data_IF_122006965065
#
_entry.id   IF_122006965065
#
_cell.length_a   1.000
_cell.length_b   1.000
_cell.length_c   1.000
_cell.angle_alpha   90.00
_cell.angle_beta   90.00
_cell.angle_gamma   90.00
#
_symmetry.space_group_name_H-M   'P 1'
#
loop_
_entity.id
_entity.type
_entity.pdbx_description
1 polymer ?
#
# COMPACT_ATOMS: atom_id res chain seq x y z
N UNK A 1 0.15 21.09 -32.76
CA UNK A 1 -1.23 22.05 -33.72
C UNK A 1 -1.00 22.96 -34.34
N UNK A 2 -1.77 22.81 -35.72
CA UNK A 2 -1.52 23.34 -36.93
C UNK A 2 -3.06 24.28 -36.91
N UNK A 3 -2.62 25.73 -36.72
CA UNK A 3 -3.61 26.81 -36.59
C UNK A 3 -4.29 27.04 -37.64
N UNK A 4 -5.80 27.23 -37.70
CA UNK A 4 -6.45 27.55 -38.75
C UNK A 4 -6.34 28.90 -39.65
N UNK A 5 -6.06 29.97 -38.78
CA UNK A 5 -6.19 30.99 -38.75
C UNK A 5 -7.44 31.67 -38.76
N UNK A 6 -7.39 33.43 -38.28
CA UNK A 6 -8.10 34.27 -38.92
C UNK A 6 -9.01 34.20 -37.61
N UNK A 7 -9.40 33.96 -36.76
CA UNK A 7 -9.90 34.20 -35.41
C UNK A 7 -9.02 33.40 -34.29
N UNK A 8 -9.13 33.92 -33.06
CA UNK A 8 -8.65 32.90 -31.76
C UNK A 8 -9.08 31.41 -31.77
N UNK A 9 -8.22 30.83 -31.57
CA UNK A 9 -8.23 29.03 -31.42
C UNK A 9 -8.00 28.91 -29.92
N UNK A 10 -8.41 27.91 -29.58
CA UNK A 10 -8.79 27.00 -28.33
C UNK A 10 -7.97 25.85 -28.51
N UNK A 11 -7.21 25.21 -28.29
CA UNK A 11 -6.93 23.47 -28.11
C UNK A 11 -6.38 23.40 -26.80
N UNK A 12 -6.45 22.11 -26.80
CA UNK A 12 -6.27 21.28 -25.53
C UNK A 12 -6.25 19.81 -25.64
N UNK A 13 -5.53 19.07 -25.07
CA UNK A 13 -5.40 17.33 -25.15
C UNK A 13 -6.38 17.31 -24.96
N UNK A 14 -7.33 16.00 -25.63
CA UNK A 14 -8.46 15.12 -24.91
C UNK A 14 -8.06 13.92 -24.80
N UNK A 15 -8.68 12.70 -23.32
CA UNK A 15 -8.62 12.12 -23.36
C UNK A 15 -7.10 11.17 -22.43
N UNK A 16 -6.30 11.93 -22.28
CA UNK A 16 -5.22 11.88 -21.77
C UNK A 16 -4.59 13.32 -20.62
N UNK A 17 -3.80 13.23 -19.65
CA UNK A 17 -2.81 14.02 -18.83
C UNK A 17 -1.00 13.84 -18.80
N UNK A 18 -0.57 14.79 -18.70
CA UNK A 18 0.57 15.13 -18.74
C UNK A 18 1.53 15.39 -17.94
N UNK A 19 2.30 15.27 -16.81
CA UNK A 19 2.80 15.46 -15.78
C UNK A 19 4.45 16.49 -16.25
N UNK A 20 4.52 17.50 -15.84
CA UNK A 20 5.71 17.98 -16.39
C UNK A 20 5.80 19.41 -15.25
N UNK A 21 7.47 19.53 -15.58
CA UNK A 21 7.83 20.66 -14.89
C UNK A 21 7.89 21.96 -15.27
N UNK A 22 8.42 21.57 -16.76
CA UNK A 22 8.78 22.87 -17.84
C UNK A 22 7.61 22.49 -18.87
N UNK A 23 7.26 23.70 -19.65
CA UNK A 23 6.78 23.72 -20.99
C UNK A 23 7.15 24.02 -22.06
N UNK A 24 8.23 23.89 -23.09
CA UNK A 24 8.69 24.54 -24.37
C UNK A 24 7.52 24.53 -25.55
N UNK A 25 7.33 26.12 -26.14
CA UNK A 25 7.00 25.66 -27.12
C UNK A 25 7.61 26.55 -28.44
N UNK A 26 7.25 25.37 -29.56
CA UNK A 26 7.92 26.06 -30.54
C UNK A 26 6.79 26.28 -31.49
N UNK A 27 7.23 27.68 -32.07
CA UNK A 27 5.92 28.21 -32.98
C UNK A 27 7.01 28.21 -34.62
N UNK A 28 5.98 28.01 -35.11
CA UNK A 28 6.43 28.68 -36.88
C UNK A 28 6.57 29.90 -37.07
N UNK A 29 7.18 30.34 -38.10
CA UNK A 29 7.57 31.82 -38.52
C UNK A 29 6.29 32.64 -38.46
N UNK A 30 6.53 33.93 -37.66
CA UNK A 30 4.92 34.37 -38.03
C UNK A 30 4.05 34.34 -36.47
N UNK A 31 4.26 33.47 -35.85
CA UNK A 31 3.30 33.16 -34.69
C UNK A 31 3.82 33.76 -33.29
N UNK A 32 3.24 34.59 -33.06
CA UNK A 32 3.82 35.06 -31.43
C UNK A 32 3.12 34.74 -30.31
N UNK A 33 4.33 33.86 -29.34
CA UNK A 33 3.44 33.18 -28.63
C UNK A 33 3.83 33.99 -26.83
N UNK A 34 3.17 34.08 -26.17
CA UNK A 34 3.17 34.95 -24.93
C UNK A 34 3.13 33.74 -23.85
N UNK A 35 3.15 34.42 -22.80
CA UNK A 35 2.81 33.15 -21.76
C UNK A 35 1.36 33.10 -21.29
N UNK A 36 0.73 34.55 -21.97
CA UNK A 36 -0.98 34.00 -21.73
C UNK A 36 -1.26 32.96 -22.40
N UNK A 37 -0.89 33.21 -23.60
CA UNK A 37 -1.32 31.83 -24.54
C UNK A 37 -1.14 30.74 -24.18
N UNK A 38 -0.44 30.44 -22.92
CA UNK A 38 -0.55 28.94 -22.29
C UNK A 38 -1.18 28.92 -20.82
N UNK A 39 -2.05 28.11 -20.49
CA UNK A 39 -2.67 27.58 -19.66
C UNK A 39 -2.46 26.34 -19.37
N UNK A 40 -2.02 26.29 -18.01
CA UNK A 40 -2.01 24.81 -17.09
C UNK A 40 -3.37 24.52 -16.23
N UNK A 41 -3.94 23.58 -16.98
CA UNK A 41 -5.42 22.41 -16.26
C UNK A 41 -4.77 21.45 -15.18
N UNK A 42 -5.25 21.53 -14.03
CA UNK A 42 -5.20 20.49 -12.39
C UNK A 42 -5.83 19.39 -13.26
N UNK A 43 -5.60 18.47 -13.92
CA UNK A 43 -7.37 17.38 -14.14
C UNK A 43 -6.49 16.24 -12.86
N UNK A 44 -7.92 16.12 -12.09
CA UNK A 44 -8.13 14.59 -10.87
C UNK A 44 -9.50 14.73 -10.80
N UNK A 45 -9.72 13.08 -10.08
CA UNK A 45 -11.09 13.13 -9.82
C UNK A 45 -11.33 13.74 -8.57
N UNK A 46 -12.47 14.34 -8.87
CA UNK A 46 -13.01 15.22 -7.34
C UNK A 46 -13.34 14.15 -6.32
N UNK A 47 -12.42 13.79 -5.68
CA UNK A 47 -13.02 13.05 -4.11
C UNK A 47 -12.58 14.02 -2.93
N UNK A 48 -13.76 14.03 -2.41
CA UNK A 48 -13.43 15.04 -1.20
C UNK A 48 -12.67 14.79 -0.14
N UNK A 49 -12.14 15.53 0.35
CA UNK A 49 -11.29 15.69 1.60
C UNK A 49 -11.70 15.34 2.77
N UNK A 50 -11.80 14.64 3.74
CA UNK A 50 -13.01 14.19 4.74
C UNK A 50 -11.99 14.04 5.94
N UNK A 51 -10.80 14.17 6.08
CA UNK A 51 -9.75 14.25 7.02
C UNK A 51 -8.66 14.99 6.53
N UNK A 52 -7.78 16.11 7.93
CA UNK A 52 -6.94 16.31 8.20
C UNK A 52 -5.91 15.94 9.16
N UNK A 53 -4.41 15.98 9.33
CA UNK A 53 -3.70 16.13 10.35
C UNK A 53 -2.65 17.01 10.28
N UNK A 54 -2.57 17.36 11.47
CA UNK A 54 -1.71 19.06 11.58
C UNK A 54 -1.11 17.99 13.26
N UNK A 55 0.29 18.20 13.40
CA UNK A 55 0.88 17.81 15.06
C UNK A 55 2.30 19.18 14.90
N UNK A 56 2.96 19.12 16.44
CA UNK A 56 3.87 20.06 16.84
C UNK A 56 4.96 19.69 15.67
N UNK A 57 4.89 18.22 15.17
CA UNK A 57 6.59 17.55 14.58
C UNK A 57 6.48 18.35 13.19
N UNK A 58 6.97 19.16 12.46
CA UNK A 58 7.02 20.03 11.18
C UNK A 58 7.18 18.45 9.69
N UNK A 59 8.18 17.79 10.41
CA UNK A 59 7.98 16.84 9.05
C UNK A 59 7.17 15.75 9.13
N UNK A 60 6.35 15.75 9.80
CA UNK A 60 5.20 14.79 9.96
C UNK A 60 3.94 15.63 9.24
N UNK A 61 3.80 16.94 9.23
CA UNK A 61 2.89 18.12 8.41
C UNK A 61 3.45 18.14 7.28
N UNK A 62 4.57 17.73 6.86
CA UNK A 62 5.47 18.34 5.30
C UNK A 62 5.03 16.78 4.67
N UNK A 63 4.85 15.39 5.43
CA UNK A 63 4.89 13.98 4.98
C UNK A 63 3.03 13.91 4.47
N UNK A 64 2.32 14.59 5.40
CA UNK A 64 1.18 14.78 5.13
C UNK A 64 0.81 16.09 3.89
N UNK A 65 1.14 16.71 3.46
CA UNK A 65 1.36 17.65 3.04
C UNK A 65 1.75 17.04 1.34
N UNK A 66 2.57 16.29 1.67
CA UNK A 66 3.33 15.90 -0.14
C UNK A 66 1.99 14.77 -0.16
N UNK A 67 1.97 13.83 0.48
CA UNK A 67 0.98 12.58 0.47
C UNK A 67 0.20 13.44 0.01
N UNK A 68 -0.74 14.20 0.28
CA UNK A 68 -2.08 14.65 -0.26
C UNK A 68 -1.81 15.44 -1.71
N UNK A 69 -0.75 16.03 -1.93
CA UNK A 69 -0.28 16.79 -3.29
C UNK A 69 -0.40 15.22 -4.47
N UNK A 70 0.13 14.19 -3.86
CA UNK A 70 0.87 12.84 -4.15
C UNK A 70 -0.71 12.20 -5.04
N UNK A 71 -1.93 11.87 -4.07
CA UNK A 71 -2.66 11.48 -4.20
C UNK A 71 -3.36 12.24 -5.39
N UNK A 72 -3.80 14.18 -5.14
CA UNK A 72 -4.50 14.61 -6.16
C UNK A 72 -3.95 14.39 -7.47
N UNK A 73 -2.70 14.24 -7.48
CA UNK A 73 -1.66 14.15 -8.63
C UNK A 73 -2.10 12.43 -9.64
N UNK A 74 -2.86 11.72 -8.47
CA UNK A 74 -2.71 10.40 -9.01
C UNK A 74 -4.15 9.92 -9.32
N UNK A 75 -5.37 10.66 -8.83
CA UNK A 75 -6.23 10.36 -8.79
C UNK A 75 -6.89 10.67 -10.57
N UNK A 76 -6.78 9.51 -11.25
CA UNK A 76 -7.47 9.87 -12.33
C UNK A 76 -8.54 8.65 -12.90
N UNK A 77 -9.65 8.54 -11.97
CA UNK A 77 -10.70 7.57 -11.91
C UNK A 77 -9.85 6.18 -11.91
N UNK A 78 -8.79 6.26 -11.30
CA UNK A 78 -7.92 5.20 -11.16
C UNK A 78 -6.69 6.14 -10.33
N UNK A 79 -6.33 5.07 -9.47
CA UNK A 79 -4.84 5.47 -8.48
C UNK A 79 -4.00 4.98 -9.19
N UNK A 80 -3.03 5.85 -10.32
CA UNK A 80 -2.38 5.81 -10.88
C UNK A 80 -1.14 5.64 -9.85
N UNK A 81 0.12 5.06 -10.46
CA UNK A 81 1.08 4.58 -9.91
C UNK A 81 2.36 6.22 -10.17
N UNK A 82 2.16 6.33 -11.22
CA UNK A 82 2.74 7.88 -11.15
C UNK A 82 1.78 8.52 -12.50
N UNK A 83 2.32 9.88 -12.48
CA UNK A 83 1.65 10.81 -13.19
C UNK A 83 2.26 11.19 -14.74
N UNK A 84 3.31 10.58 -14.80
CA UNK A 84 4.29 11.09 -16.08
C UNK A 84 4.82 9.86 -16.47
N UNK A 85 4.82 8.89 -15.94
CA UNK A 85 5.81 7.59 -16.63
C UNK A 85 4.57 6.87 -16.99
N UNK A 86 4.48 5.11 -15.99
CA UNK A 86 3.42 4.27 -16.39
C UNK A 86 2.56 4.69 -16.12
N UNK A 87 1.75 5.41 -15.69
CA UNK A 87 0.16 5.72 -15.57
C UNK A 87 -0.62 4.85 -14.88
N UNK A 88 -0.35 3.59 -14.68
CA UNK A 88 -1.02 2.70 -14.38
C UNK A 88 -1.90 2.10 -12.57
N UNK A 89 -2.80 1.31 -12.89
CA UNK A 89 -3.05 1.29 -11.62
C UNK A 89 -2.58 0.32 -10.97
N UNK A 90 -1.79 0.06 -10.09
CA UNK A 90 -1.25 -1.09 -9.58
C UNK A 90 -2.28 -1.61 -8.80
N UNK A 91 -2.38 -2.70 -7.96
CA UNK A 91 -3.40 -3.42 -7.32
C UNK A 91 -3.12 -3.59 -5.78
N UNK A 92 -1.70 -3.19 -6.04
CA UNK A 92 -0.70 -3.41 -3.96
C UNK A 92 -0.50 -1.91 -3.80
N UNK A 93 -0.39 -0.96 -4.78
CA UNK A 93 0.02 0.33 -4.61
C UNK A 93 -1.38 1.14 -3.55
N UNK A 94 -2.71 0.55 -4.93
CA UNK A 94 -3.87 0.70 -3.91
C UNK A 94 -4.05 -0.03 -2.80
N UNK A 95 -4.17 -0.89 -2.24
CA UNK A 95 -4.07 -2.10 -1.46
C UNK A 95 -2.97 -1.32 -0.05
N UNK A 96 -1.89 -1.15 -0.19
CA UNK A 96 -1.25 -0.53 0.86
C UNK A 96 -1.58 1.22 1.57
N UNK A 97 -1.79 2.15 0.61
CA UNK A 97 -2.65 2.99 0.56
C UNK A 97 -4.09 3.51 1.25
N UNK A 98 -4.44 2.12 0.98
CA UNK A 98 -6.35 2.00 1.56
C UNK A 98 -6.79 2.70 2.93
N UNK A 99 -5.81 2.57 3.94
CA UNK A 99 -6.12 3.07 5.09
C UNK A 99 -5.93 4.03 5.36
N UNK A 100 -4.58 4.89 4.80
CA UNK A 100 -4.78 6.53 4.53
C UNK A 100 -5.33 6.61 3.84
N UNK A 101 -5.97 6.15 2.97
CA UNK A 101 -7.41 6.91 1.83
C UNK A 101 -8.40 7.77 3.09
N UNK A 102 -9.04 5.91 3.60
CA UNK A 102 -10.32 5.98 3.99
C UNK A 102 -10.28 7.14 5.13
N UNK A 103 -9.06 7.35 5.96
CA UNK A 103 -9.10 8.44 6.52
C UNK A 103 -8.74 10.11 6.12
N UNK A 104 -8.64 10.01 5.39
CA UNK A 104 -8.02 11.40 4.49
C UNK A 104 -9.53 11.87 3.54
N UNK A 105 -10.12 10.87 3.01
CA UNK A 105 -11.09 11.51 1.19
C UNK A 105 -12.33 10.37 2.03
N UNK A 106 -13.33 10.85 0.99
CA UNK A 106 -14.68 9.97 0.82
C UNK A 106 -14.31 8.91 -0.26
N UNK A 107 -14.21 7.85 0.18
CA UNK A 107 -13.59 6.53 -1.21
C UNK A 107 -14.71 6.08 -1.38
N UNK A 108 -16.00 6.06 -0.81
CA UNK A 108 -17.07 5.73 -1.07
C UNK A 108 -17.42 4.87 -2.59
N UNK A 109 -17.64 5.91 -3.69
CA UNK A 109 -17.93 5.72 -5.16
C UNK A 109 -16.22 5.30 -5.56
N UNK A 110 -15.17 5.78 -5.46
CA UNK A 110 -14.03 5.81 -5.54
C UNK A 110 -13.58 4.28 -5.67
N UNK A 111 -13.63 3.59 -4.47
CA UNK A 111 -13.26 2.43 -4.20
C UNK A 111 -14.23 1.40 -4.59
N UNK A 112 -15.62 1.47 -4.45
CA UNK A 112 -16.47 0.48 -5.27
C UNK A 112 -16.28 0.57 -6.49
N UNK A 113 -15.75 1.62 -7.33
CA UNK A 113 -15.29 1.24 -8.78
C UNK A 113 -13.85 0.90 -9.39
N UNK A 114 -12.70 1.16 -7.88
CA UNK A 114 -11.41 0.33 -8.11
C UNK A 114 -11.95 -0.82 -8.31
N UNK A 115 -12.80 -1.77 -7.11
CA UNK A 115 -12.99 -2.74 -7.08
C UNK A 115 -13.46 -3.62 -8.06
N UNK A 116 -14.86 -2.95 -8.82
CA UNK A 116 -15.22 -3.58 -10.23
C UNK A 116 -14.48 -3.90 -10.85
N UNK A 117 -13.58 -2.95 -11.21
CA UNK A 117 -12.09 -2.85 -12.52
C UNK A 117 -11.58 -4.09 -12.13
N UNK A 118 -11.45 -4.53 -10.41
CA UNK A 118 -10.03 -5.37 -10.37
C UNK A 118 -11.18 -6.78 -10.89
N UNK A 119 -11.94 -6.87 -10.36
CA UNK A 119 -12.92 -8.03 -10.59
C UNK A 119 -13.29 -8.40 -12.31
N UNK A 120 -13.27 -7.23 -12.96
CA UNK A 120 -13.22 -7.48 -14.37
C UNK A 120 -12.24 -7.47 -14.90
N UNK A 121 -11.05 -7.38 -14.29
CA UNK A 121 -9.63 -7.68 -14.98
C UNK A 121 -9.10 -9.01 -14.58
N UNK A 122 -9.92 -9.89 -13.82
CA UNK A 122 -9.49 -10.74 -13.37
C UNK A 122 -10.03 -12.28 -13.64
N UNK A 123 -8.79 -13.32 -13.37
CA UNK A 123 -9.70 -14.44 -15.06
C UNK A 123 -10.36 -15.20 -13.71
N UNK A 124 -11.47 -15.20 -14.65
CA UNK A 124 -12.78 -15.86 -14.43
C UNK A 124 -12.25 -17.54 -14.21
N UNK A 125 -11.89 -18.25 -14.86
CA UNK A 125 -11.33 -19.61 -15.40
C UNK A 125 -10.58 -20.48 -13.97
N UNK A 126 -9.95 -19.37 -13.37
CA UNK A 126 -8.15 -19.74 -12.63
C UNK A 126 -8.36 -18.81 -11.24
N UNK A 127 -8.71 -17.95 -11.40
CA UNK A 127 -9.15 -17.00 -10.01
C UNK A 127 -8.17 -16.17 -9.69
N UNK A 128 -6.81 -16.08 -10.20
CA UNK A 128 -6.16 -15.01 -10.63
C UNK A 128 -6.43 -13.47 -10.70
N UNK A 129 -5.95 -12.60 -9.97
CA UNK A 129 -6.06 -11.42 -10.07
C UNK A 129 -5.11 -11.21 -10.39
N UNK A 130 -4.85 -9.53 -11.64
CA UNK A 130 -3.81 -9.09 -12.21
C UNK A 130 -3.67 -8.04 -11.11
N UNK A 131 -1.57 -7.93 -11.68
CA UNK A 131 -1.58 -6.19 -10.47
C UNK A 131 -1.97 -5.23 -10.97
N UNK A 132 -2.38 -4.83 -11.90
CA UNK A 132 -2.78 -3.66 -12.75
C UNK A 132 -4.65 -3.72 -13.36
N UNK A 133 -5.07 -2.75 -12.75
CA UNK A 133 -6.75 -2.72 -12.91
C UNK A 133 -7.14 -1.55 -13.49
N UNK A 134 -7.94 -1.33 -14.64
CA UNK A 134 -8.59 -2.05 -15.49
C UNK A 134 -7.83 -2.93 -16.31
N UNK A 135 -6.41 -2.47 -16.68
CA UNK A 135 -5.55 -2.74 -17.68
C UNK A 135 -4.81 -3.97 -16.81
N UNK A 136 -5.25 -5.23 -17.45
CA UNK A 136 -4.71 -6.17 -16.52
C UNK A 136 -3.07 -6.60 -16.85
N UNK A 137 -2.53 -6.94 -16.13
CA UNK A 137 -1.01 -6.78 -16.07
C UNK A 137 -0.07 -7.79 -15.00
N UNK A 138 0.91 -7.90 -15.03
CA UNK A 138 1.56 -9.02 -14.00
C UNK A 138 2.78 -8.21 -13.29
N UNK A 139 3.61 -9.15 -12.56
CA UNK A 139 4.71 -8.83 -11.93
C UNK A 139 4.64 -8.40 -10.25
N UNK A 140 3.71 -8.07 -9.87
CA UNK A 140 3.64 -7.74 -8.78
C UNK A 140 4.15 -8.75 -7.48
N UNK A 141 2.95 -9.85 -7.57
CA UNK A 141 3.02 -10.82 -7.20
C UNK A 141 1.83 -11.09 -5.36
N UNK A 142 2.07 -12.02 -4.52
CA UNK A 142 0.17 -12.41 -4.00
C UNK A 142 0.09 -10.90 -3.45
N UNK A 143 0.85 -9.83 -2.71
CA UNK A 143 0.84 -8.95 -1.97
C UNK A 143 0.04 -7.74 -3.60
N UNK A 144 -0.02 -7.69 -4.38
CA UNK A 144 -0.84 -7.07 -5.48
C UNK A 144 -1.90 -7.89 -5.58
N UNK A 145 -2.20 -9.05 -6.15
CA UNK A 145 -3.81 -9.52 -6.37
C UNK A 145 -4.39 -9.35 -5.20
N UNK A 146 -3.57 -9.50 -4.11
CA UNK A 146 -4.96 -9.59 -2.44
C UNK A 146 -5.37 -8.25 -2.14
N UNK A 147 -5.18 -7.24 -2.99
CA UNK A 147 -5.86 -5.99 -2.96
C UNK A 147 -7.41 -6.40 -3.39
N UNK A 148 -7.87 -7.35 -4.09
CA UNK A 148 -9.28 -7.61 -4.10
C UNK A 148 -9.78 -8.11 -2.96
N UNK A 149 -9.00 -8.81 -1.52
CA UNK A 149 -9.83 -9.13 -0.56
C UNK A 149 -9.16 -7.83 0.62
N UNK A 150 -8.15 -7.44 0.58
CA UNK A 150 -7.98 -6.31 1.71
C UNK A 150 -8.68 -5.28 1.64
N UNK A 151 -8.74 -4.42 0.08
CA UNK A 151 -9.38 -3.53 -0.02
C UNK A 151 -10.88 -3.26 0.42
N UNK A 152 -11.67 -4.14 0.23
CA UNK A 152 -13.07 -4.24 0.34
C UNK A 152 -13.26 -4.61 2.32
N UNK A 153 -12.58 -5.36 2.60
CA UNK A 153 -12.60 -5.62 3.99
C UNK A 153 -11.97 -4.06 4.89
N UNK A 154 -11.09 -3.59 4.42
CA UNK A 154 -10.88 -1.92 5.01
C UNK A 154 -11.99 -0.98 4.61
N UNK A 155 -12.51 -1.46 3.71
CA UNK A 155 -14.02 -0.44 2.67
C UNK A 155 -15.06 -0.96 4.60
N UNK A 156 -15.39 -2.13 4.64
CA UNK A 156 -16.59 -2.50 5.27
C UNK A 156 -15.72 -1.80 6.64
N UNK A 157 -14.73 -2.19 7.15
CA UNK A 157 -14.46 -1.83 8.44
C UNK A 157 -14.52 -0.25 9.02
N UNK A 158 -14.17 0.20 7.62
CA UNK A 158 -14.33 2.15 8.09
C UNK A 158 -15.85 2.42 7.54
N UNK A 159 -16.46 1.70 6.45
CA UNK A 159 -17.98 2.34 6.45
C UNK A 159 -19.26 1.56 7.19
N UNK A 160 -18.54 0.47 7.48
CA UNK A 160 -19.73 -0.82 7.70
C UNK A 160 -20.81 -1.15 6.83
N UNK A 161 -20.57 -0.72 5.52
CA UNK A 161 -21.34 -1.19 4.26
C UNK A 161 -20.68 -2.76 3.52
N UNK A 162 -21.63 -3.68 3.77
CA UNK A 162 -21.50 -5.04 3.41
C UNK A 162 -21.30 -5.39 1.88
N UNK A 163 -21.65 -4.07 1.25
CA UNK A 163 -21.87 -4.46 -0.43
C UNK A 163 -20.84 -5.20 -1.31
N UNK A 164 -19.41 -4.32 -0.81
CA UNK A 164 -18.35 -5.20 -1.59
C UNK A 164 -18.47 -6.25 -1.28
N UNK A 165 -18.27 -6.58 -0.13
CA UNK A 165 -18.21 -8.27 0.67
C UNK A 165 -19.25 -9.14 -0.30
N UNK A 166 -20.67 -8.72 -0.27
CA UNK A 166 -21.00 -9.51 -0.53
C UNK A 166 -21.80 -9.83 -2.38
N UNK A 167 -21.33 -8.83 -2.87
CA UNK A 167 -21.35 -9.11 -4.63
C UNK A 167 -19.88 -9.23 -4.74
N UNK A 168 -18.75 -9.20 -4.28
CA UNK A 168 -17.88 -9.89 -4.92
C UNK A 168 -17.13 -11.28 -3.47
N UNK A 169 -17.58 -11.69 -2.91
CA UNK A 169 -17.71 -12.76 -1.95
C UNK A 169 -17.17 -14.05 -2.68
N UNK A 170 -17.44 -14.65 -3.96
CA UNK A 170 -16.88 -15.53 -4.93
C UNK A 170 -15.66 -15.40 -5.24
N UNK A 171 -15.67 -14.35 -6.03
CA UNK A 171 -14.18 -13.81 -6.82
C UNK A 171 -13.20 -13.66 -5.87
N UNK A 172 -13.15 -12.97 -4.58
CA UNK A 172 -12.52 -13.09 -3.67
C UNK A 172 -12.32 -14.29 -2.53
N UNK A 173 -12.91 -15.05 -2.61
CA UNK A 173 -12.65 -17.06 -2.15
C UNK A 173 -11.69 -17.36 -3.23
N UNK A 174 -12.30 -17.38 -4.42
CA UNK A 174 -11.61 -17.70 -5.63
C UNK A 174 -10.03 -17.58 -5.92
N UNK A 175 -10.14 -16.48 -5.42
CA UNK A 175 -8.06 -15.59 -5.34
C UNK A 175 -7.22 -16.58 -3.62
N UNK A 176 -8.32 -16.66 -3.18
CA UNK A 176 -7.93 -17.44 -1.86
C UNK A 176 -7.24 -19.30 -2.74
N UNK A 177 -8.18 -19.46 -3.05
CA UNK A 177 -8.40 -20.98 -3.61
C UNK A 177 -7.16 -20.69 -4.68
N UNK A 178 -6.83 -19.64 -5.60
CA UNK A 178 -5.96 -20.04 -6.46
C UNK A 178 -4.65 -20.00 -5.98
N UNK A 179 -4.02 -19.22 -4.94
CA UNK A 179 -2.97 -18.93 -4.18
C UNK A 179 -2.51 -20.27 -3.57
N UNK A 180 -3.53 -21.18 -3.18
CA UNK A 180 -3.61 -22.67 -2.66
C UNK A 180 -3.11 -23.25 -3.41
N UNK A 181 -3.54 -23.25 -5.09
CA UNK A 181 -2.76 -24.52 -6.23
C UNK A 181 -1.54 -23.65 -6.44
N UNK A 182 -0.78 -22.46 -6.38
CA UNK A 182 0.31 -21.78 -6.27
C UNK A 182 1.54 -22.53 -5.02
N UNK A 183 0.79 -23.04 -4.62
CA UNK A 183 2.34 -23.65 -3.18
C UNK A 183 2.89 -24.81 -3.99
N UNK A 184 3.89 -24.86 -3.67
CA UNK A 184 4.94 -26.17 -3.42
C UNK A 184 4.78 -27.43 -2.53
N UNK A 185 5.45 -28.32 -2.54
CA UNK A 185 5.12 -29.89 -1.53
C UNK A 185 4.87 -28.99 -0.22
N UNK A 186 5.55 -28.13 0.17
CA UNK A 186 5.68 -27.74 1.70
C UNK A 186 5.40 -26.65 1.90
N UNK A 187 3.93 -26.55 1.02
CA UNK A 187 2.65 -25.30 1.27
C UNK A 187 3.54 -24.40 1.11
N UNK A 188 4.45 -23.72 0.74
CA UNK A 188 4.74 -22.38 0.06
C UNK A 188 4.04 -21.49 -1.36
N UNK A 189 4.15 -20.57 -0.78
CA UNK A 189 3.63 -19.84 -2.27
C UNK A 189 4.84 -19.39 -2.69
N UNK A 190 5.76 -20.07 -3.70
CA UNK A 190 7.01 -19.72 -4.05
C UNK A 190 6.76 -18.28 -5.29
N UNK A 191 5.54 -18.56 -5.97
CA UNK A 191 5.49 -17.54 -7.12
C UNK A 191 4.32 -17.94 -7.89
N UNK A 192 2.78 -17.26 -7.40
CA UNK A 192 1.49 -17.11 -7.95
C UNK A 192 1.31 -17.64 -9.77
N UNK A 193 2.87 -16.41 -10.48
CA UNK A 193 1.92 -16.62 -12.00
C UNK A 193 3.04 -17.99 -12.55
N UNK A 194 2.90 -18.57 -13.44
CA UNK A 194 3.58 -19.59 -14.01
C UNK A 194 4.73 -18.73 -14.83
N UNK A 195 5.90 -18.09 -14.99
CA UNK A 195 6.76 -17.93 -15.52
C UNK A 195 7.00 -16.30 -15.46
N UNK A 196 5.88 -15.50 -14.36
CA UNK A 196 5.82 -14.60 -14.22
C UNK A 196 6.65 -14.34 -13.09
N UNK A 197 7.70 -12.64 -12.67
CA UNK A 197 8.59 -12.71 -11.66
C UNK A 197 7.53 -11.86 -10.67
N UNK A 198 7.98 -12.10 -9.67
CA UNK A 198 7.19 -12.08 -7.83
C UNK A 198 8.69 -10.98 -6.95
N UNK A 199 7.89 -9.28 -6.92
CA UNK A 199 8.85 -8.69 -6.11
C UNK A 199 8.94 -8.94 -4.97
N UNK A 200 8.24 -9.52 -3.95
CA UNK A 200 8.15 -9.69 -2.50
C UNK A 200 8.09 -8.14 -2.08
N UNK A 201 9.02 -8.19 -1.21
CA UNK A 201 9.04 -6.83 -0.77
C UNK A 201 9.34 -5.94 -1.56
N UNK A 202 9.16 -4.73 -2.19
CA UNK A 202 9.68 -3.44 -3.05
C UNK A 202 9.83 -2.61 -2.94
N UNK A 203 11.17 -1.51 -3.33
CA UNK A 203 11.86 -0.40 -2.84
C UNK A 203 12.10 -0.48 -1.54
N UNK A 204 13.31 -1.49 -1.15
CA UNK A 204 14.00 -1.48 -0.08
C UNK A 204 14.98 -0.29 -0.62
N UNK A 205 15.75 0.35 0.60
CA UNK A 205 16.54 1.35 0.64
C UNK A 205 17.99 0.87 -0.25
N UNK A 206 17.75 0.03 -0.90
CA UNK A 206 19.10 -0.18 -1.68
C UNK A 206 18.93 -0.87 -2.67
N UNK A 207 17.69 -1.19 -3.18
CA UNK A 207 16.63 -1.97 -4.24
C UNK A 207 17.74 -3.36 -4.01
N UNK A 208 17.54 -4.01 -3.16
CA UNK A 208 18.06 -5.01 -3.22
C UNK A 208 16.73 -6.02 -2.60
N UNK A 209 16.62 -6.86 -3.28
CA UNK A 209 15.54 -7.78 -2.13
C UNK A 209 16.51 -8.68 -1.24
N UNK A 210 15.97 -8.38 -0.17
CA UNK A 210 16.79 -9.16 1.15
C UNK A 210 15.79 -10.00 2.13
N UNK A 211 14.77 -9.90 1.70
CA UNK A 211 13.75 -11.78 1.89
C UNK A 211 13.29 -12.11 0.71
N UNK A 212 13.22 -13.56 0.62
CA UNK A 212 12.93 -14.42 -0.16
C UNK A 212 11.44 -13.98 -0.26
N UNK A 213 11.02 -13.75 -1.88
CA UNK A 213 9.47 -13.31 -2.17
C UNK A 213 8.65 -14.35 -1.42
N UNK A 214 8.97 -15.57 -1.60
CA UNK A 214 8.23 -16.76 -1.18
C UNK A 214 7.68 -16.72 0.44
N UNK A 215 8.48 -16.16 1.17
CA UNK A 215 8.27 -15.42 2.45
C UNK A 215 7.02 -14.22 2.48
N UNK A 216 7.17 -13.43 1.99
CA UNK A 216 6.10 -12.42 1.79
C UNK A 216 5.00 -12.69 0.84
N UNK A 217 5.03 -13.75 0.00
CA UNK A 217 4.14 -14.08 -0.65
C UNK A 217 3.13 -15.00 0.31
N UNK A 218 3.57 -15.70 1.07
CA UNK A 218 3.18 -16.79 1.67
C UNK A 218 2.68 -16.23 3.08
N UNK A 219 3.08 -15.12 3.70
CA UNK A 219 2.47 -14.26 4.39
C UNK A 219 1.17 -13.49 4.16
N UNK A 220 0.95 -12.84 2.88
CA UNK A 220 -0.29 -12.08 2.18
C UNK A 220 -1.19 -13.47 2.32
N UNK A 221 -0.80 -14.88 1.55
CA UNK A 221 -1.73 -15.85 1.30
C UNK A 221 -2.51 -16.43 3.03
N UNK A 222 -1.61 -16.20 3.92
CA UNK A 222 -2.25 -16.46 5.00
C UNK A 222 -3.06 -15.44 5.63
N UNK A 223 -2.61 -13.80 5.04
CA UNK A 223 -3.25 -12.80 5.55
C UNK A 223 -4.83 -13.30 5.28
N UNK A 224 -4.40 -12.92 3.86
CA UNK A 224 -5.66 -12.61 3.16
C UNK A 224 -6.99 -14.18 3.54
N UNK A 225 -6.65 -15.47 3.74
CA UNK A 225 -7.21 -16.28 4.02
C UNK A 225 -7.99 -16.21 5.84
N UNK A 226 -6.91 -15.14 6.36
CA UNK A 226 -7.77 -14.81 7.87
C UNK A 226 -8.67 -13.71 7.61
N UNK A 227 -8.67 -12.93 6.49
CA UNK A 227 -9.52 -11.61 6.46
C UNK A 227 -10.80 -12.77 5.72
N UNK A 228 -11.11 -13.39 4.81
CA UNK A 228 -11.63 -14.41 4.02
C UNK A 228 -12.43 -14.94 5.02
N UNK A 229 -11.83 -15.75 6.15
CA UNK A 229 -12.71 -16.14 6.93
C UNK A 229 -13.73 -15.43 7.67
N UNK A 230 -13.23 -14.28 8.14
CA UNK A 230 -13.81 -13.22 8.91
C UNK A 230 -15.03 -12.55 8.23
N UNK A 231 -14.65 -12.65 6.56
CA UNK A 231 -16.17 -12.04 5.85
C UNK A 231 -17.06 -13.43 5.70
N UNK A 232 -16.12 -14.28 6.04
CA UNK A 232 -17.34 -15.90 5.64
C UNK A 232 -18.15 -15.99 7.15
N UNK A 233 -17.28 -16.10 7.67
CA UNK A 233 -17.88 -15.48 9.42
C UNK A 233 -19.31 -14.07 9.43
N UNK A 234 -18.98 -12.86 8.99
CA UNK A 234 -19.99 -11.59 8.45
C UNK A 234 -21.15 -12.17 8.27
N UNK A 235 -20.90 -12.81 6.51
CA UNK A 235 -21.89 -13.33 6.16
C UNK A 235 -22.31 -14.44 6.09
N UNK A 236 -22.28 -15.22 7.41
CA UNK A 236 -22.73 -16.23 7.75
C UNK A 236 -22.74 -17.32 6.81
N UNK A 237 -21.53 -17.54 5.87
CA UNK A 237 -20.78 -18.74 5.40
C UNK A 237 -20.17 -19.68 6.22
N UNK A 238 -20.89 -20.27 7.42
CA UNK A 238 -20.16 -20.93 8.66
C UNK A 238 -19.38 -22.15 7.66
N UNK A 239 -19.87 -23.06 7.19
CA UNK A 239 -18.63 -24.09 6.06
C UNK A 239 -17.80 -23.38 5.70
N UNK A 240 -17.60 -22.75 4.88
CA UNK A 240 -16.69 -21.55 4.76
C UNK A 240 -15.39 -21.03 5.42
N UNK A 241 -15.90 -20.09 6.36
CA UNK A 241 -15.35 -20.34 7.31
C UNK A 241 -14.71 -21.24 8.19
N UNK A 242 -14.95 -22.24 8.50
CA UNK A 242 -14.22 -23.24 9.07
C UNK A 242 -12.88 -23.64 8.44
N UNK A 243 -13.32 -24.07 6.67
CA UNK A 243 -12.50 -24.60 5.84
C UNK A 243 -11.24 -23.40 6.05
N UNK A 244 -11.91 -22.01 5.79
CA UNK A 244 -10.63 -21.01 5.90
C UNK A 244 -9.72 -20.78 6.91
N UNK A 245 -10.57 -20.96 8.19
CA UNK A 245 -9.55 -21.42 9.20
C UNK A 245 -8.53 -22.59 9.85
N UNK A 246 -9.10 -23.43 9.12
CA UNK A 246 -8.26 -24.87 8.75
C UNK A 246 -7.20 -24.53 7.76
N UNK A 247 -7.16 -23.96 6.78
CA UNK A 247 -6.36 -23.59 5.79
C UNK A 247 -5.78 -22.82 6.42
N UNK A 248 -5.64 -21.46 7.07
CA UNK A 248 -5.15 -20.14 7.54
C UNK A 248 -3.92 -21.48 8.61
N UNK A 249 -5.08 -22.15 9.78
CA UNK A 249 -3.80 -22.84 10.42
C UNK A 249 -2.32 -23.65 9.86
N UNK A 250 -2.76 -24.32 9.05
CA UNK A 250 -1.81 -25.30 7.86
C UNK A 250 -0.94 -24.01 7.40
N UNK A 251 -1.25 -23.19 6.77
CA UNK A 251 -0.34 -22.02 6.25
C UNK A 251 0.50 -21.50 7.19
N UNK A 252 -0.26 -20.99 8.82
CA UNK A 252 0.46 -20.56 9.54
C UNK A 252 2.28 -21.37 10.03
N UNK A 253 1.07 -22.97 10.08
CA UNK A 253 2.26 -23.60 10.51
C UNK A 253 3.23 -23.99 8.95
N UNK A 254 3.14 -24.61 8.27
CA UNK A 254 4.42 -24.20 7.15
C UNK A 254 5.10 -23.05 6.66
N UNK A 255 4.95 -21.74 7.09
CA UNK A 255 5.24 -20.28 7.39
C UNK A 255 6.45 -20.32 8.14
N UNK A 256 5.76 -21.13 9.69
CA UNK A 256 6.91 -21.15 10.70
C UNK A 256 8.31 -22.54 10.14
N UNK A 257 7.75 -23.53 9.97
CA UNK A 257 8.56 -24.75 9.55
C UNK A 257 9.63 -24.18 8.74
N UNK A 258 9.14 -23.21 7.50
CA UNK A 258 10.38 -22.67 5.77
C UNK A 258 11.15 -21.79 6.78
N UNK A 259 10.37 -20.92 7.71
CA UNK A 259 11.25 -19.01 7.75
C UNK A 259 11.42 -19.23 9.31
N UNK A 260 10.87 -19.46 10.36
CA UNK A 260 11.28 -19.15 11.66
C UNK A 260 12.87 -20.30 11.81
N UNK A 261 13.63 -19.28 12.64
CA UNK A 261 14.89 -19.87 13.73
C UNK A 261 14.62 -20.03 15.27
N UNK A 262 14.14 -20.67 15.39
CA UNK A 262 14.03 -20.93 16.69
C UNK A 262 15.29 -20.44 18.32
N UNK A 263 16.72 -20.21 17.53
CA UNK A 263 17.51 -20.29 17.54
C UNK A 263 17.73 -18.45 18.01
N UNK A 264 17.49 -17.92 16.86
CA UNK A 264 17.45 -16.46 16.67
C UNK A 264 16.31 -15.66 17.00
N UNK A 265 15.51 -16.15 17.25
CA UNK A 265 14.07 -15.64 17.01
C UNK A 265 13.61 -14.67 15.80
N UNK A 266 14.59 -15.18 15.00
CA UNK A 266 14.14 -14.06 13.59
C UNK A 266 13.29 -15.03 13.07
N UNK A 267 12.82 -14.70 12.04
CA UNK A 267 12.86 -14.99 10.32
C UNK A 267 13.35 -14.28 9.41
N UNK A 268 13.79 -15.76 8.74
CA UNK A 268 14.72 -15.96 7.79
C UNK A 268 16.43 -15.46 8.40
N UNK A 269 16.36 -14.40 7.88
CA UNK A 269 18.24 -13.86 8.77
C UNK A 269 17.95 -12.55 9.19
N UNK A 270 16.77 -12.42 9.96
CA UNK A 270 16.67 -11.01 10.68
C UNK A 270 16.54 -9.76 10.16
N UNK A 271 16.01 -9.75 9.17
CA UNK A 271 15.72 -8.28 8.64
C UNK A 271 14.38 -8.17 8.91
N UNK A 272 14.47 -6.75 8.89
CA UNK A 272 13.31 -5.85 9.43
C UNK A 272 12.02 -6.32 9.22
N UNK A 273 11.64 -6.32 7.68
CA UNK A 273 10.34 -6.94 6.82
C UNK A 273 10.24 -8.51 7.27
N UNK A 274 11.30 -9.40 7.13
CA UNK A 274 11.03 -10.88 7.83
C UNK A 274 9.55 -10.82 8.96
N UNK A 275 10.59 -10.60 9.77
CA UNK A 275 10.25 -10.60 11.32
C UNK A 275 8.76 -9.08 11.51
N UNK A 276 8.72 -8.06 11.00
CA UNK A 276 7.16 -7.63 10.65
C UNK A 276 6.48 -8.08 9.91
N UNK A 277 5.98 -8.83 9.06
CA UNK A 277 5.11 -9.74 8.18
C UNK A 277 4.80 -10.59 9.36
N UNK A 278 5.65 -11.49 9.83
CA UNK A 278 5.33 -12.17 10.72
C UNK A 278 4.30 -12.01 12.23
N UNK A 279 4.86 -10.65 12.61
CA UNK A 279 4.38 -10.17 14.29
C UNK A 279 3.22 -9.66 13.29
N UNK A 280 3.17 -8.89 12.57
CA UNK A 280 1.89 -7.83 11.92
C UNK A 280 0.80 -8.64 11.71
N UNK A 281 0.91 -10.12 10.68
CA UNK A 281 -0.11 -11.24 10.29
C UNK A 281 -0.39 -12.14 11.22
N UNK A 282 0.24 -11.74 12.93
CA UNK A 282 -0.22 -13.11 13.29
C UNK A 282 0.65 -14.38 13.20
N UNK A 283 1.46 -14.56 12.35
CA UNK A 283 1.64 -16.04 12.14
C UNK A 283 2.76 -16.34 12.99
N UNK A 284 3.58 -15.79 13.92
CA UNK A 284 4.38 -16.09 15.13
C UNK A 284 3.72 -16.75 15.56
N UNK A 285 4.10 -18.16 16.74
CA UNK A 285 3.52 -18.87 17.74
C UNK A 285 3.43 -17.45 18.92
N UNK A 286 2.46 -18.13 19.44
CA UNK A 286 2.12 -16.89 20.97
C UNK A 286 3.25 -17.23 21.84
N UNK A 287 3.74 -17.92 22.33
CA UNK A 287 4.96 -18.75 22.86
C UNK A 287 6.02 -17.82 22.55
N UNK A 288 6.25 -17.22 21.24
CA UNK A 288 7.85 -16.57 20.89
C UNK A 288 7.37 -15.05 20.82
N UNK A 289 5.98 -14.67 20.58
CA UNK A 289 5.86 -13.93 19.91
C UNK A 289 6.68 -12.18 21.01
N UNK A 290 6.80 -12.46 22.27
CA UNK A 290 7.83 -11.57 22.83
C UNK A 290 9.17 -11.53 22.10
N UNK A 291 9.66 -12.87 22.55
CA UNK A 291 11.19 -13.04 22.04
C UNK A 291 11.67 -12.57 20.44
N UNK A 292 10.51 -12.53 19.42
CA UNK A 292 10.65 -12.31 17.97
C UNK A 292 10.60 -10.72 17.94
N UNK A 293 9.88 -10.77 18.94
CA UNK A 293 9.33 -8.82 18.63
C UNK A 293 10.88 -8.17 19.43
N UNK A 294 11.70 -8.98 20.30
CA UNK A 294 12.77 -8.42 21.33
C UNK A 294 13.84 -8.40 20.40
N UNK A 295 13.80 -9.63 18.76
CA UNK A 295 14.76 -9.35 18.20
C UNK A 295 14.67 -8.53 17.21
N UNK A 296 13.69 -8.09 16.62
CA UNK A 296 13.53 -6.89 15.80
C UNK A 296 14.01 -5.61 16.60
N UNK A 297 13.25 -5.66 17.87
CA UNK A 297 14.07 -4.54 18.44
C UNK A 297 15.72 -4.31 18.38
N UNK A 298 16.62 -5.61 18.94
CA UNK A 298 18.05 -5.35 18.45
C UNK A 298 18.62 -5.04 17.20
N UNK A 299 17.87 -5.43 16.01
CA UNK A 299 17.68 -5.23 14.65
C UNK A 299 17.87 -3.78 14.48
N UNK A 300 16.44 -3.05 14.73
CA UNK A 300 16.26 -1.69 14.96
C UNK A 300 17.63 -1.05 15.40
N UNK A 301 18.13 -1.33 16.92
CA UNK A 301 18.91 -0.81 17.16
C UNK A 301 20.64 -0.80 16.14
N UNK A 302 20.28 -1.69 15.72
CA UNK A 302 22.11 -2.26 15.10
C UNK A 302 22.18 -1.11 14.22
N UNK A 303 20.82 -0.77 13.24
CA UNK A 303 20.39 -0.23 11.87
C UNK A 303 20.23 1.14 12.42
N UNK A 304 20.51 1.82 13.90
CA UNK A 304 19.91 3.06 14.53
C UNK A 304 19.20 3.41 14.46
N UNK A 305 17.91 2.73 14.22
CA UNK A 305 16.68 2.93 13.71
C UNK A 305 16.06 3.78 12.58
N UNK A 306 16.62 3.03 11.53
CA UNK A 306 16.54 3.30 9.81
C UNK A 306 15.24 2.31 9.59
N UNK A 307 14.99 2.47 8.79
CA UNK A 307 13.81 1.57 7.77
C UNK A 307 15.05 0.71 7.21
N UNK A 308 14.73 -0.38 7.00
CA UNK A 308 15.44 -1.63 5.53
C UNK A 308 14.22 -2.09 4.85
N UNK A 309 12.84 -1.60 5.43
CA UNK A 309 11.58 -2.26 4.73
C UNK A 309 11.96 -1.57 2.79
N UNK A 310 11.17 -2.15 2.60
CA UNK A 310 10.04 -1.80 1.61
C UNK A 310 8.67 -1.35 1.61
N UNK A 311 8.09 -1.10 0.24
CA UNK A 311 6.79 -0.63 0.43
C UNK A 311 5.81 -1.06 1.46
N UNK A 312 5.75 -2.49 1.67
CA UNK A 312 4.40 -3.66 2.18
C UNK A 312 5.18 -3.46 3.71
N UNK A 313 6.13 -3.65 3.75
CA UNK A 313 6.47 -3.63 5.41
C UNK A 313 6.73 -2.40 6.16
N UNK A 314 6.59 -1.33 5.48
CA UNK A 314 7.26 0.20 6.03
C UNK A 314 6.06 0.53 7.14
N UNK A 315 4.88 0.28 6.77
CA UNK A 315 3.47 0.81 7.09
C UNK A 315 3.14 0.18 8.62
N UNK A 316 3.58 -1.36 8.41
CA UNK A 316 3.53 -2.63 9.08
C UNK A 316 4.24 -2.29 10.21
N UNK A 317 5.78 -1.84 9.94
CA UNK A 317 6.59 -2.02 11.40
C UNK A 317 6.23 -0.67 12.10
N UNK A 318 5.66 0.29 11.89
CA UNK A 318 4.82 1.28 12.34
C UNK A 318 4.14 0.94 13.32
N UNK A 319 2.90 -0.05 12.87
CA UNK A 319 1.73 -0.85 13.70
C UNK A 319 2.29 -1.73 14.59
N UNK A 320 3.45 -2.81 14.34
CA UNK A 320 4.29 -3.64 14.98
C UNK A 320 4.50 -2.60 16.64
N UNK A 321 5.31 -1.86 16.32
CA UNK A 321 6.16 -1.38 17.36
C UNK A 321 4.76 -0.75 17.94
N UNK A 322 4.07 0.39 17.53
CA UNK A 322 2.92 0.72 18.29
C UNK A 322 2.07 -0.21 19.15
N UNK A 323 1.60 -1.48 18.54
CA UNK A 323 0.88 -2.13 19.16
C UNK A 323 1.49 -3.08 20.44
N UNK A 324 2.72 -2.92 20.30
CA UNK A 324 3.79 -3.45 21.08
C UNK A 324 3.76 -2.53 22.24
N UNK A 325 3.34 -1.61 22.58
CA UNK A 325 4.05 -0.33 23.17
C UNK A 325 5.26 0.34 22.92
N UNK A 326 5.77 0.41 22.23
CA UNK A 326 7.09 1.38 21.37
C UNK A 326 6.70 2.42 20.61
N UNK A 327 5.99 2.63 20.49
CA UNK A 327 5.43 3.81 20.08
C UNK A 327 6.52 4.73 19.67
N UNK A 328 6.92 5.00 20.85
CA UNK A 328 8.23 5.85 20.94
C UNK A 328 9.32 5.25 20.06
N UNK A 329 9.78 4.40 19.70
CA UNK A 329 10.28 3.56 18.71
C UNK A 329 9.80 4.05 16.83
N UNK A 330 8.24 3.96 17.35
CA UNK A 330 8.01 4.15 15.69
C UNK A 330 8.31 5.62 15.49
N UNK A 331 7.89 6.21 16.56
CA UNK A 331 8.03 7.94 16.42
C UNK A 331 9.74 8.82 15.94
N UNK A 332 10.69 7.66 16.23
CA UNK A 332 12.12 7.56 16.22
C UNK A 332 12.40 7.29 14.90
N UNK A 333 11.91 6.45 14.24
CA UNK A 333 12.19 5.54 13.27
C UNK A 333 11.35 7.06 11.82
N UNK A 334 10.14 7.40 12.05
CA UNK A 334 9.89 8.25 11.50
C UNK A 334 10.61 10.02 11.43
N UNK A 335 11.17 9.76 12.49
CA UNK A 335 11.71 11.32 12.56
C UNK A 335 13.34 11.10 12.44
N UNK A 336 13.60 10.32 12.02
CA UNK A 336 15.31 10.54 11.32
C UNK A 336 15.16 11.30 9.81
N UNK A 337 16.47 12.06 9.74
CA UNK A 337 16.62 12.40 8.83
C UNK A 337 17.88 12.56 7.68
N UNK A 338 18.72 11.22 7.88
CA UNK A 338 19.42 10.99 7.64
C UNK A 338 18.85 9.47 6.52
N UNK A 339 19.65 8.72 5.29
CA UNK A 339 19.25 7.52 4.51
C UNK A 339 19.34 6.63 5.24
N UNK A 340 18.72 5.99 5.22
CA UNK A 340 17.15 5.88 4.25
C UNK A 340 15.95 6.26 5.35
N UNK A 341 15.19 7.08 4.88
CA UNK A 341 14.41 8.19 5.67
C UNK A 341 13.25 8.85 5.04
N UNK A 342 12.03 8.95 5.25
CA UNK A 342 11.44 10.57 4.74
C UNK A 342 11.30 11.77 5.65
N UNK A 343 12.59 12.35 6.42
CA UNK A 343 13.35 13.17 6.81
C UNK A 343 14.08 13.42 5.76
N UNK A 344 15.08 12.46 5.32
CA UNK A 344 15.73 12.49 4.22
C UNK A 344 15.39 13.00 2.82
N UNK A 345 14.08 12.18 2.35
CA UNK A 345 13.50 12.77 1.13
C UNK A 345 12.85 14.38 1.30
N UNK A 346 12.37 14.59 2.59
CA UNK A 346 11.83 15.93 3.15
C UNK A 346 12.64 16.91 2.50
N UNK A 347 14.16 16.25 3.40
CA UNK A 347 14.70 17.37 3.03
C UNK A 347 15.98 17.26 1.72
N UNK A 348 14.98 17.25 0.81
CA UNK A 348 15.32 17.05 -0.79
C UNK A 348 14.03 18.13 -1.27
N UNK A 349 14.19 18.43 -1.14
CA UNK A 349 13.28 20.40 -1.34
C UNK A 349 11.81 19.27 -2.27
N UNK A 350 10.90 18.20 -1.77
CA UNK A 350 10.41 17.39 -2.80
C UNK A 350 9.09 17.50 -2.24
N UNK A 351 8.24 17.99 -2.75
CA UNK A 351 6.49 18.72 -2.54
C UNK A 351 5.75 17.02 -2.92
N UNK A 352 6.28 16.34 -3.21
CA UNK A 352 5.60 14.92 -4.01
C UNK A 352 5.94 13.46 -2.79
N UNK A 353 5.61 12.40 -2.56
CA UNK A 353 6.32 11.43 -2.42
C UNK A 353 6.95 10.76 -3.61
N UNK A 354 8.02 9.89 -3.41
CA UNK A 354 9.12 8.97 -3.83
C UNK A 354 8.61 8.11 -3.93
N UNK A 355 8.88 7.02 -5.26
CA UNK A 355 9.10 5.51 -5.20
C UNK A 355 10.00 4.88 -4.59
N UNK A 356 11.57 5.75 -4.65
CA UNK A 356 12.42 5.45 -3.98
C UNK A 356 13.17 5.82 -2.90
N UNK A 357 13.91 5.35 -1.79
CA UNK A 357 14.39 5.95 -0.86
C UNK A 357 15.73 6.92 -0.99
N UNK A 358 15.97 6.26 -2.37
CA UNK A 358 17.38 7.14 -2.94
C UNK A 358 17.32 8.61 -3.24
N UNK A 359 16.10 9.16 -4.01
CA UNK A 359 15.85 10.21 -4.01
C UNK A 359 17.04 11.28 -5.10
N UNK A 360 17.58 10.60 -5.94
CA UNK A 360 18.72 11.36 -6.18
C UNK A 360 18.96 11.78 -7.50
N UNK A 361 17.32 11.69 -7.80
CA UNK A 361 17.28 12.91 -9.31
C UNK A 361 17.89 11.40 -10.35
N UNK A 362 18.94 10.70 -10.59
CA UNK A 362 19.47 10.06 -11.40
C UNK A 362 19.04 8.73 -11.58
N UNK A 363 18.20 8.27 -11.02
CA UNK A 363 17.81 7.49 -11.37
C UNK A 363 16.54 7.42 -12.59
N UNK A 364 16.87 7.10 -13.79
CA UNK A 364 15.63 7.12 -14.54
C UNK A 364 14.27 5.84 -14.66
N UNK A 365 14.66 5.32 -13.68
CA UNK A 365 13.08 4.46 -13.36
C UNK A 365 12.49 4.84 -12.09
N UNK A 366 12.81 6.24 -11.64
CA UNK A 366 12.21 6.63 -10.21
C UNK A 366 10.88 7.42 -10.65
N UNK A 367 9.64 6.95 -10.03
CA UNK A 367 8.28 7.55 -9.85
C UNK A 367 9.14 8.94 -8.85
N UNK A 368 8.74 9.91 -9.23
CA UNK A 368 8.60 11.50 -8.27
C UNK A 368 7.49 11.68 -7.63
N UNK A 369 6.47 11.07 -8.13
CA UNK A 369 5.10 11.40 -7.47
C UNK A 369 4.62 9.86 -7.21
N UNK A 370 4.79 8.92 -6.22
CA UNK A 370 4.06 8.13 -6.57
C UNK A 370 3.50 8.07 -5.39
N UNK A 371 2.04 7.18 -5.10
CA UNK A 371 1.54 7.18 -3.55
C UNK A 371 1.99 6.17 -2.49
N UNK A 372 2.99 4.91 -2.86
CA UNK A 372 2.69 3.79 -2.77
C UNK A 372 3.15 4.21 -0.73
N UNK A 373 4.56 4.48 -0.69
CA UNK A 373 4.82 5.24 0.81
C UNK A 373 4.47 6.21 1.38
N UNK A 374 2.98 6.69 1.02
CA UNK A 374 1.70 7.24 1.51
C UNK A 374 1.06 6.67 2.70
N UNK A 375 1.07 5.62 2.67
CA UNK A 375 0.42 4.78 3.56
C UNK A 375 0.93 4.45 4.94
N UNK A 376 2.11 5.12 5.61
CA UNK A 376 2.30 5.75 6.78
C UNK A 376 1.42 6.69 7.60
N UNK A 377 0.90 7.40 6.31
CA UNK A 377 -0.34 8.72 7.11
C UNK A 377 -1.54 7.71 7.91
N UNK A 378 -1.56 6.44 7.60
CA UNK A 378 -2.70 5.71 8.38
C UNK A 378 -2.18 6.02 9.99
N UNK A 379 -0.86 5.36 10.20
CA UNK A 379 -0.19 5.80 11.47
C UNK A 379 -0.12 6.84 11.64
N UNK A 380 -0.40 8.14 11.16
CA UNK A 380 -0.88 9.30 12.13
C UNK A 380 -2.12 9.91 12.26
N UNK A 381 -2.95 9.30 11.98
CA UNK A 381 -4.68 9.20 12.72
C UNK A 381 -4.74 7.76 13.24
N UNK A 382 -4.67 6.89 12.88
CA UNK A 382 -4.73 5.33 14.10
C UNK A 382 -3.83 5.53 15.52
N UNK A 383 -3.19 5.76 15.15
CA UNK A 383 -1.96 5.69 16.35
C UNK A 383 -1.45 6.80 17.18
N UNK A 384 -1.30 8.06 16.40
CA UNK A 384 -0.58 9.66 16.73
C UNK A 384 -2.07 10.17 17.60
N UNK A 385 -2.69 10.14 16.46
CA UNK A 385 -4.25 10.90 16.75
C UNK A 385 -4.92 10.08 17.56
N UNK A 386 -4.94 8.41 17.56
CA UNK A 386 -5.61 7.19 18.33
C UNK A 386 -7.07 7.13 17.70
N UNK A 387 -7.17 7.40 16.89
CA UNK A 387 -8.79 7.08 15.72
C UNK A 387 -9.24 5.92 15.11
N UNK A 388 -9.50 4.73 16.09
CA UNK A 388 -9.64 3.81 15.47
C UNK A 388 -10.77 3.17 15.23
N UNK A 389 -11.33 2.44 14.25
CA UNK A 389 -12.69 1.64 14.02
C UNK A 389 -12.66 0.69 15.09
N UNK A 390 -13.81 0.15 15.65
CA UNK A 390 -14.37 -0.80 16.41
C UNK A 390 -14.88 -1.83 15.67
N UNK A 391 -14.44 -2.47 15.40
CA UNK A 391 -14.45 -4.20 14.14
C UNK A 391 -15.25 -4.42 14.79
N UNK A 392 -16.06 -4.22 16.11
CA UNK A 392 -17.47 -5.21 16.33
C UNK A 392 -18.21 -4.08 16.64
N UNK A 393 -17.93 -2.88 15.95
CA UNK A 393 -19.36 -2.50 15.41
C UNK A 393 -18.92 -1.25 14.19
N UNK A 394 -18.39 -2.03 13.22
CA UNK A 394 -17.73 -1.46 11.71
C UNK A 394 -18.62 -0.21 11.70
N UNK A 395 -17.97 0.52 10.19
CA UNK A 395 -18.30 1.80 10.05
C UNK A 395 -18.39 2.78 10.85
N UNK A 396 -17.45 2.99 11.75
CA UNK A 396 -16.96 4.44 12.75
C UNK A 396 -18.28 4.59 13.70
N UNK A 397 -19.22 3.96 13.48
CA UNK A 397 -20.36 4.25 14.11
C UNK A 397 -20.39 4.45 15.65
N UNK A 398 -19.26 3.24 16.16
CA UNK A 398 -18.41 3.13 17.87
C UNK A 398 -16.86 3.34 17.22
N UNK A 399 -15.94 4.43 17.94
CA UNK A 399 -14.69 4.14 17.33
C UNK A 399 -14.05 4.51 19.12
N UNK A 400 -12.82 4.02 18.98
CA UNK A 400 -12.11 4.67 19.92
C UNK A 400 -11.14 5.70 19.51
N UNK A 401 -10.82 6.84 20.96
CA UNK A 401 -9.97 7.74 20.49
C UNK A 401 -8.45 7.30 21.29
N UNK A 402 -7.83 6.93 21.33
CA UNK A 402 -6.74 6.22 22.06
C UNK A 402 -5.57 7.22 21.58
N UNK A 403 -5.35 8.36 21.99
CA UNK A 403 -3.85 8.87 21.10
C UNK A 403 -2.85 8.47 22.06
N UNK A 404 -1.55 8.27 20.72
CA UNK A 404 -0.19 7.76 21.67
C UNK A 404 0.51 9.12 21.87
N UNK A 405 0.62 9.66 23.46
CA UNK A 405 1.25 10.62 23.86
C UNK A 405 3.00 9.94 24.25
N UNK A 406 3.76 10.76 23.18
CA UNK A 406 5.12 10.59 23.09
C UNK A 406 5.64 11.87 23.83
N UNK A 407 6.27 11.04 24.92
CA UNK A 407 7.15 12.20 26.31
C UNK A 407 8.88 12.03 24.87
N UNK A 408 9.04 13.45 24.85
CA UNK A 408 10.23 13.97 24.36
C UNK A 408 11.31 13.66 25.46
#
# INVERSE_FOLDING_TARGET
YILRGGQEEKWEPKFTWHAFKKVEVIATQGVEISKQSIRVKSIYTDIRNTGSFECSNQLFNNICRAYNRTMQANFKGIISSDPHRERLAYTGDGQIITESLLYSYDMTCFLKKFISDISDARNKNTGYVPHTAPFGGGGGGPAWGSAYVIIPWNYFCHYGDTTLLEEHYCGMKYWVEYLNTRTDDKGIVVREEPNGWCLGEWSTPHNVIEIPASLVNTAYFYHVTCIMANIANILNKKDDENELRILARTIKRNFNIAFYNEVTHHYWEGKQGADVFALAFGLVPESDRKKVFAALLEHLEKINYHFDTGILATPLLLKVLTENGRADLAYRVMNQRDFPSYGYLADKKNNTLWETWNGDGNDEGCGYCHPMFGSVVAWFYNSLAGIKPDLSNPGMKHFYVEPVIITS
#
